data_IF_821916823609
#
_entry.id   IF_821916823609
#
_cell.length_a   1.000
_cell.length_b   1.000
_cell.length_c   1.000
_cell.angle_alpha   90.00
_cell.angle_beta   90.00
_cell.angle_gamma   90.00
#
_symmetry.space_group_name_H-M   'P 1'
#
loop_
_entity.id
_entity.type
_entity.pdbx_description
1 polymer ?
#
# COMPACT_ATOMS: atom_id res chain seq x y z
N UNK A 1 58.66 -55.49 21.43
CA UNK A 1 58.54 -56.88 20.62
C UNK A 1 57.09 -57.01 20.56
N UNK A 2 56.57 -57.18 18.95
CA UNK A 2 55.26 -57.66 18.91
C UNK A 2 54.05 -56.63 18.08
N UNK A 3 54.13 -56.82 16.92
CA UNK A 3 53.58 -56.03 16.05
C UNK A 3 52.16 -56.66 15.51
N UNK A 4 51.50 -56.23 14.88
CA UNK A 4 50.18 -56.94 14.18
C UNK A 4 49.12 -57.38 14.52
N UNK A 5 47.76 -58.15 14.03
CA UNK A 5 47.14 -56.61 13.27
C UNK A 5 45.60 -57.21 13.01
N UNK A 6 44.61 -56.35 12.84
CA UNK A 6 42.99 -56.59 12.50
C UNK A 6 42.45 -55.53 11.49
N UNK A 7 42.61 -55.78 10.35
CA UNK A 7 41.98 -54.92 8.95
C UNK A 7 40.46 -55.00 9.44
N UNK A 8 39.74 -53.77 9.99
CA UNK A 8 38.69 -53.90 9.46
C UNK A 8 38.14 -53.47 8.38
N UNK A 9 37.19 -53.98 7.43
CA UNK A 9 36.07 -54.13 6.08
C UNK A 9 35.33 -52.52 5.81
N UNK A 10 35.57 -52.19 4.99
CA UNK A 10 34.87 -51.01 3.58
C UNK A 10 33.58 -51.51 4.33
N UNK A 11 32.62 -51.08 4.53
CA UNK A 11 30.54 -50.91 4.40
C UNK A 11 30.54 -49.45 4.22
N UNK A 12 30.18 -49.65 2.87
CA UNK A 12 29.23 -47.79 2.61
C UNK A 12 27.82 -47.93 2.74
N UNK A 13 27.11 -47.17 3.64
CA UNK A 13 26.37 -46.61 4.38
C UNK A 13 25.48 -45.85 3.95
N UNK A 14 24.67 -45.53 3.30
CA UNK A 14 23.85 -44.18 2.46
C UNK A 14 23.45 -43.78 3.74
N UNK A 15 23.79 -42.75 3.18
CA UNK A 15 23.04 -40.90 4.13
C UNK A 15 21.70 -40.47 3.98
N UNK A 16 20.97 -41.47 3.90
CA UNK A 16 19.05 -40.70 3.85
C UNK A 16 19.31 -39.51 4.54
N UNK A 17 19.44 -38.05 4.10
CA UNK A 17 18.83 -36.87 4.88
C UNK A 17 17.69 -36.78 5.18
N UNK A 18 17.69 -37.04 6.55
CA UNK A 18 16.28 -36.81 7.45
C UNK A 18 15.77 -35.48 7.59
N UNK A 19 15.10 -35.04 6.71
CA UNK A 19 14.66 -33.56 6.72
C UNK A 19 13.58 -33.31 7.42
N UNK A 20 14.01 -32.65 8.67
CA UNK A 20 12.92 -32.04 9.36
C UNK A 20 11.86 -31.20 8.70
N UNK A 21 10.63 -31.29 8.73
CA UNK A 21 9.65 -30.31 8.31
C UNK A 21 9.15 -30.04 9.58
N UNK A 22 9.48 -28.44 9.88
CA UNK A 22 8.86 -27.73 10.82
C UNK A 22 7.59 -27.67 9.83
N UNK A 23 6.36 -28.45 10.59
CA UNK A 23 5.04 -28.26 10.10
C UNK A 23 4.38 -26.44 10.75
N UNK A 24 3.74 -25.77 9.60
CA UNK A 24 3.03 -24.64 10.58
C UNK A 24 1.79 -25.35 10.76
N UNK A 25 1.16 -24.70 11.90
CA UNK A 25 -0.51 -24.67 11.95
C UNK A 25 -1.58 -24.19 10.91
N UNK A 26 -2.15 -24.92 10.22
CA UNK A 26 -3.11 -24.40 9.56
C UNK A 26 -4.16 -23.99 10.39
N UNK A 27 -3.84 -22.77 9.95
CA UNK A 27 -4.98 -21.68 10.19
C UNK A 27 -6.43 -21.93 9.61
N UNK A 28 -7.44 -22.61 9.91
CA UNK A 28 -8.71 -22.83 9.36
C UNK A 28 -9.36 -21.82 9.85
N UNK A 29 -9.65 -20.64 8.78
CA UNK A 29 -10.91 -19.76 9.12
C UNK A 29 -11.83 -20.45 9.25
N UNK A 30 -12.41 -20.33 10.49
CA UNK A 30 -14.09 -20.46 10.22
C UNK A 30 -15.03 -19.87 9.26
N UNK A 31 -16.27 -20.26 8.68
CA UNK A 31 -16.90 -19.60 7.42
C UNK A 31 -17.32 -18.13 8.38
N UNK A 32 -17.37 -17.07 7.78
CA UNK A 32 -17.25 -15.51 8.19
C UNK A 32 -19.05 -15.57 8.25
N UNK A 33 -19.97 -15.45 9.59
CA UNK A 33 -21.61 -15.19 8.99
C UNK A 33 -22.07 -14.24 8.21
N UNK A 34 -20.96 -13.66 7.28
CA UNK A 34 -21.75 -12.18 6.88
C UNK A 34 -21.14 -13.15 5.22
N UNK A 35 -22.35 -13.39 4.06
CA UNK A 35 -21.95 -14.01 2.72
C UNK A 35 -21.82 -12.47 2.14
N UNK A 36 -20.35 -12.83 1.60
CA UNK A 36 -20.45 -11.90 0.46
C UNK A 36 -21.01 -12.15 -0.67
N UNK A 37 -21.94 -10.53 -1.58
CA UNK A 37 -23.08 -10.62 -2.13
C UNK A 37 -22.62 -11.81 -3.42
N UNK A 38 -23.36 -12.71 -3.59
CA UNK A 38 -22.87 -13.14 -5.00
C UNK A 38 -23.53 -12.71 -6.40
N UNK A 39 -22.73 -12.37 -6.76
CA UNK A 39 -22.94 -12.16 -8.66
C UNK A 39 -23.63 -13.01 -9.31
N UNK A 40 -25.02 -12.81 -9.88
CA UNK A 40 -25.83 -13.92 -10.41
C UNK A 40 -24.88 -14.57 -11.45
N UNK A 41 -24.67 -15.63 -11.70
CA UNK A 41 -24.32 -16.44 -12.74
C UNK A 41 -25.04 -16.03 -14.22
N UNK A 42 -24.52 -15.44 -14.89
CA UNK A 42 -25.59 -15.64 -16.08
C UNK A 42 -24.32 -16.30 -17.12
N UNK A 43 -24.83 -16.86 -18.36
CA UNK A 43 -24.44 -17.47 -18.76
C UNK A 43 -24.75 -17.04 -20.24
N UNK A 44 -23.49 -16.72 -20.76
CA UNK A 44 -23.48 -16.43 -22.37
C UNK A 44 -22.01 -16.00 -22.38
N UNK A 45 -20.69 -16.65 -22.53
CA UNK A 45 -19.34 -16.38 -22.62
C UNK A 45 -19.13 -15.67 -23.98
N UNK A 46 -19.46 -14.16 -23.76
CA UNK A 46 -18.48 -13.54 -24.12
C UNK A 46 -17.75 -12.84 -23.23
N UNK A 47 -16.35 -12.98 -23.00
CA UNK A 47 -16.03 -12.37 -21.51
C UNK A 47 -15.53 -11.41 -21.92
N UNK A 48 -16.38 -10.24 -22.06
CA UNK A 48 -15.93 -8.89 -22.63
C UNK A 48 -14.86 -8.58 -21.29
N UNK A 49 -13.35 -7.94 -21.71
CA UNK A 49 -12.75 -7.34 -20.85
C UNK A 49 -13.27 -6.23 -20.16
N UNK A 50 -14.48 -6.73 -19.22
CA UNK A 50 -14.56 -5.22 -18.08
C UNK A 50 -13.29 -4.93 -17.25
N UNK A 51 -12.97 -3.68 -17.71
CA UNK A 51 -12.05 -2.77 -17.02
C UNK A 51 -12.46 -2.80 -15.27
N UNK A 52 -11.66 -3.19 -15.16
CA UNK A 52 -11.87 -2.87 -13.09
C UNK A 52 -12.66 -1.74 -12.94
N UNK A 53 -13.67 -1.63 -12.12
CA UNK A 53 -14.26 -0.58 -11.44
C UNK A 53 -15.17 0.15 -13.26
N UNK A 54 -15.82 -0.71 -14.14
CA UNK A 54 -16.24 0.05 -15.48
C UNK A 54 -17.59 0.55 -14.62
N UNK A 55 -17.70 -0.02 -13.92
CA UNK A 55 -19.70 0.20 -13.47
C UNK A 55 -19.51 1.26 -12.45
N UNK A 56 -18.42 1.55 -11.45
CA UNK A 56 -18.31 2.09 -10.14
C UNK A 56 -19.04 3.68 -10.03
N UNK A 57 -18.72 4.58 -11.44
CA UNK A 57 -19.46 5.67 -11.86
C UNK A 57 -21.26 5.77 -12.94
N UNK A 58 -21.47 4.32 -12.58
CA UNK A 58 -23.23 4.69 -13.36
C UNK A 58 -23.94 4.55 -12.29
N UNK A 59 -23.91 4.67 -11.00
CA UNK A 59 -24.73 5.86 -10.15
C UNK A 59 -23.52 5.64 -8.38
N UNK A 60 -24.20 6.92 -7.91
CA UNK A 60 -23.79 6.82 -6.74
C UNK A 60 -23.42 6.03 -5.48
N UNK A 61 -24.01 4.71 -5.96
CA UNK A 61 -24.03 3.67 -4.81
C UNK A 61 -23.29 2.83 -5.31
N UNK A 62 -23.24 2.58 -6.46
CA UNK A 62 -22.04 2.10 -7.00
C UNK A 62 -21.06 1.77 -6.75
N UNK A 63 -20.17 3.15 -6.13
CA UNK A 63 -18.84 2.38 -5.53
C UNK A 63 -18.66 1.86 -4.57
N UNK A 64 -19.92 1.83 -3.82
CA UNK A 64 -19.44 1.02 -2.51
C UNK A 64 -19.40 -0.16 -2.22
N UNK A 65 -18.42 -1.33 -1.62
CA UNK A 65 -18.16 -2.62 -1.77
C UNK A 65 -17.56 -3.07 -2.89
N UNK A 66 -17.05 -2.08 -3.72
CA UNK A 66 -15.73 -1.88 -5.23
C UNK A 66 -14.41 -2.29 -4.98
N UNK A 67 -14.06 -1.73 -3.76
CA UNK A 67 -12.19 -1.66 -3.28
C UNK A 67 -11.86 -2.95 -3.30
N UNK A 68 -10.58 -3.10 -3.91
CA UNK A 68 -9.56 -4.23 -3.70
C UNK A 68 -9.02 -4.35 -2.75
N UNK A 69 -8.22 -5.05 -2.72
CA UNK A 69 -7.18 -5.45 -1.93
C UNK A 69 -7.48 -5.45 -0.37
N UNK A 70 -7.19 -5.38 0.67
CA UNK A 70 -6.64 -5.13 2.46
C UNK A 70 -8.98 -4.13 2.46
N UNK A 71 -8.66 -3.24 1.88
CA UNK A 71 -10.01 -2.11 2.40
C UNK A 71 -11.17 -2.98 1.13
N UNK A 72 -11.59 -3.91 0.97
CA UNK A 72 -12.05 -4.17 -0.02
C UNK A 72 -13.90 -4.67 0.80
N UNK A 73 -13.55 -4.06 1.73
CA UNK A 73 -14.99 -4.37 3.17
C UNK A 73 -15.25 -2.85 3.20
N UNK A 74 -15.04 -1.68 2.46
CA UNK A 74 -15.17 -0.45 2.58
C UNK A 74 -16.69 -0.37 1.78
N UNK A 75 -17.69 -0.33 2.98
CA UNK A 75 -19.21 -0.18 1.82
C UNK A 75 -19.46 1.22 2.07
N UNK A 76 -18.43 2.20 2.54
CA UNK A 76 -18.97 3.73 3.06
C UNK A 76 -20.58 4.08 3.24
N UNK A 77 -21.05 4.92 2.65
CA UNK A 77 -22.73 5.26 2.86
C UNK A 77 -23.22 4.61 2.33
N UNK A 78 -23.50 3.22 1.68
CA UNK A 78 -24.16 2.35 1.14
C UNK A 78 -25.33 2.34 1.65
N UNK A 79 -26.27 2.18 2.59
CA UNK A 79 -27.47 2.10 3.45
C UNK A 79 -27.68 3.98 3.79
N UNK A 80 -26.76 4.38 3.65
CA UNK A 80 -27.00 6.19 4.40
C UNK A 80 -28.02 7.13 3.31
N UNK A 81 -28.31 7.97 4.04
CA UNK A 81 -28.98 9.27 3.45
C UNK A 81 -28.16 9.74 2.59
N UNK A 82 -28.55 10.38 1.31
CA UNK A 82 -27.37 11.34 -0.14
C UNK A 82 -27.67 12.59 0.76
N UNK A 83 -26.36 13.10 0.83
CA UNK A 83 -26.52 14.41 1.47
C UNK A 83 -26.01 15.58 0.47
N UNK A 84 -26.58 16.08 -0.32
CA UNK A 84 -26.32 17.18 -1.30
C UNK A 84 -25.39 18.67 -0.46
N UNK A 85 -23.91 18.66 -0.69
CA UNK A 85 -23.56 20.09 -0.08
C UNK A 85 -23.56 20.79 -1.25
N UNK A 86 -24.51 22.41 -1.38
CA UNK A 86 -24.63 23.23 -2.04
C UNK A 86 -23.69 24.50 -1.58
N UNK A 87 -23.38 24.58 -0.87
CA UNK A 87 -22.74 25.75 -0.01
C UNK A 87 -21.14 25.65 0.05
N UNK A 88 -20.31 26.06 0.57
CA UNK A 88 -19.08 26.24 0.70
C UNK A 88 -18.79 26.47 2.36
N UNK A 89 -20.02 27.42 3.11
CA UNK A 89 -20.48 27.25 4.33
C UNK A 89 -20.66 25.70 4.65
N UNK A 90 -21.40 25.10 4.40
CA UNK A 90 -21.98 23.67 4.62
C UNK A 90 -20.59 22.60 4.67
N UNK A 91 -20.12 23.01 3.25
CA UNK A 91 -18.73 21.88 3.21
C UNK A 91 -17.99 22.40 3.76
N UNK A 92 -17.58 23.55 4.61
CA UNK A 92 -16.69 23.84 5.48
C UNK A 92 -17.04 23.63 6.96
N UNK A 93 -18.46 23.61 7.43
CA UNK A 93 -19.03 22.69 8.37
C UNK A 93 -19.09 21.30 8.97
N UNK A 94 -19.62 20.88 7.78
CA UNK A 94 -18.94 19.42 7.80
C UNK A 94 -17.78 18.64 7.53
N UNK A 95 -16.76 19.63 7.09
CA UNK A 95 -15.34 19.36 7.88
C UNK A 95 -14.73 19.42 8.68
N UNK A 96 -15.30 20.74 9.15
CA UNK A 96 -14.88 21.03 10.75
C UNK A 96 -15.06 20.01 11.57
N UNK A 97 -16.69 19.55 11.43
CA UNK A 97 -16.97 18.66 12.48
C UNK A 97 -16.32 17.40 12.56
N UNK A 98 -16.87 17.12 10.79
CA UNK A 98 -15.77 15.73 10.54
C UNK A 98 -14.59 15.49 10.71
N UNK A 99 -13.70 16.25 10.95
CA UNK A 99 -12.60 16.24 11.70
C UNK A 99 -12.24 15.91 12.88
N UNK A 100 -11.50 14.72 13.29
CA UNK A 100 -11.42 13.59 14.52
C UNK A 100 -12.79 13.66 15.32
N UNK A 101 -13.60 13.43 14.40
CA UNK A 101 -15.13 12.74 14.57
C UNK A 101 -15.29 11.35 14.91
N UNK A 102 -15.99 10.07 14.94
CA UNK A 102 -16.16 8.65 14.37
C UNK A 102 -17.21 8.62 13.66
N UNK A 103 -16.36 8.66 12.48
CA UNK A 103 -16.67 7.98 10.93
C UNK A 103 -17.71 6.77 11.36
N UNK A 104 -18.67 6.56 10.95
CA UNK A 104 -19.18 5.14 10.92
C UNK A 104 -20.04 5.33 9.46
N UNK A 105 -19.49 4.02 8.67
CA UNK A 105 -19.96 3.80 7.39
C UNK A 105 -20.68 5.12 6.25
N UNK A 106 -19.80 5.87 6.11
CA UNK A 106 -20.20 7.13 5.36
C UNK A 106 -19.35 7.44 3.90
N UNK A 107 -19.61 7.74 3.32
CA UNK A 107 -18.81 7.80 1.70
C UNK A 107 -18.81 9.59 1.76
N UNK A 108 -17.30 10.52 1.24
CA UNK A 108 -17.20 11.60 0.90
C UNK A 108 -17.00 11.48 -0.68
N UNK A 109 -17.61 11.93 -1.42
CA UNK A 109 -17.84 11.32 -3.20
C UNK A 109 -17.81 12.59 -4.10
N UNK A 110 -16.99 13.29 -4.60
CA UNK A 110 -16.55 14.64 -5.66
C UNK A 110 -16.80 13.85 -6.66
N UNK A 111 -17.56 12.90 -7.29
CA UNK A 111 -17.36 12.20 -8.77
C UNK A 111 -18.46 13.25 -9.39
N UNK A 112 -18.07 13.43 -10.54
CA UNK A 112 -18.71 14.68 -11.51
C UNK A 112 -18.15 16.38 -11.22
N UNK A 113 -17.55 16.39 -9.82
CA UNK A 113 -17.20 17.61 -9.76
C UNK A 113 -15.81 17.63 -8.97
N UNK A 114 -15.41 19.17 -8.81
CA UNK A 114 -13.59 19.53 -8.49
C UNK A 114 -13.74 19.81 -7.60
N UNK A 115 -13.77 19.05 -6.59
CA UNK A 115 -13.86 19.59 -5.46
C UNK A 115 -12.31 19.38 -4.39
N UNK A 116 -11.99 20.70 -4.00
CA UNK A 116 -10.89 20.82 -3.35
C UNK A 116 -10.73 21.45 -1.94
N UNK A 117 -10.29 20.45 -1.04
CA UNK A 117 -10.08 20.74 0.22
C UNK A 117 -8.61 21.52 0.72
N UNK A 118 -8.73 22.72 1.28
CA UNK A 118 -7.89 23.26 1.84
C UNK A 118 -7.31 23.45 3.04
N UNK A 119 -6.24 23.73 3.68
CA UNK A 119 -6.32 23.64 5.40
C UNK A 119 -6.09 22.31 5.76
N UNK A 120 -6.39 22.20 6.63
CA UNK A 120 -6.51 21.10 7.79
C UNK A 120 -6.18 19.36 7.61
N UNK A 121 -6.68 19.17 6.43
CA UNK A 121 -6.75 18.03 6.09
C UNK A 121 -7.71 17.12 6.61
N UNK A 122 -8.12 16.02 6.21
CA UNK A 122 -9.20 14.78 6.79
C UNK A 122 -8.13 14.18 8.00
N UNK A 123 -8.92 14.26 9.07
CA UNK A 123 -8.54 13.18 10.14
C UNK A 123 -9.72 12.01 10.29
N UNK A 124 -9.40 10.69 9.86
CA UNK A 124 -10.04 9.56 9.93
C UNK A 124 -9.97 8.98 11.18
N UNK A 125 -10.55 8.67 12.63
CA UNK A 125 -10.58 8.49 13.78
C UNK A 125 -11.68 7.60 14.38
N UNK A 126 -10.91 6.56 14.50
CA UNK A 126 -11.75 5.29 15.31
C UNK A 126 -12.88 4.78 14.50
N UNK A 127 -12.95 4.90 12.80
CA UNK A 127 -13.77 5.23 11.80
C UNK A 127 -13.38 3.86 11.35
N UNK A 128 -15.13 3.32 10.67
CA UNK A 128 -15.12 1.75 9.81
C UNK A 128 -16.05 2.12 8.66
N UNK A 129 -15.70 1.50 8.25
CA UNK A 129 -16.91 1.94 6.42
C UNK A 129 -16.55 3.02 5.89
N UNK A 130 -15.53 3.62 5.15
CA UNK A 130 -15.20 4.57 5.19
C UNK A 130 -14.53 5.37 3.45
N UNK A 131 -15.77 5.69 2.67
CA UNK A 131 -14.93 5.67 1.65
C UNK A 131 -14.91 7.31 1.05
N UNK A 132 -13.61 8.19 0.42
CA UNK A 132 -13.44 9.24 -0.01
C UNK A 132 -12.99 8.58 -1.15
N UNK A 133 -13.55 9.68 -2.08
CA UNK A 133 -13.36 9.39 -3.76
C UNK A 133 -13.20 10.99 -3.94
N UNK A 134 -12.19 11.11 -5.08
CA UNK A 134 -12.56 12.01 -6.38
C UNK A 134 -12.23 13.52 -5.40
N UNK A 135 -11.52 13.71 -4.75
CA UNK A 135 -11.47 15.08 -4.02
C UNK A 135 -9.65 15.28 -3.88
N UNK A 136 -9.81 16.60 -4.09
CA UNK A 136 -8.21 17.38 -4.30
C UNK A 136 -7.77 18.01 -2.81
N UNK A 137 -6.48 17.38 -2.06
CA UNK A 137 -6.04 18.04 -0.83
C UNK A 137 -4.94 19.05 -1.27
N UNK A 138 -5.18 20.18 -0.86
CA UNK A 138 -4.04 20.85 -0.86
C UNK A 138 -3.45 21.71 -0.37
N UNK A 139 -2.33 22.20 0.39
CA UNK A 139 -2.16 23.69 0.96
C UNK A 139 -2.17 23.79 3.00
N UNK A 140 -1.79 22.57 3.07
CA UNK A 140 -1.84 22.64 4.81
C UNK A 140 -0.83 22.81 5.27
N UNK A 141 -1.00 23.82 6.30
CA UNK A 141 0.30 24.26 7.10
C UNK A 141 -0.11 24.01 8.48
N UNK A 142 1.34 23.60 8.96
CA UNK A 142 1.24 23.96 10.36
C UNK A 142 1.87 22.69 10.50
N UNK A 143 2.26 22.69 12.00
CA UNK A 143 2.66 21.12 12.90
C UNK A 143 1.60 20.03 12.27
N UNK A 144 2.43 18.45 12.04
CA UNK A 144 1.33 17.30 12.46
C UNK A 144 -0.19 17.51 11.39
N UNK A 145 -0.05 18.49 10.05
CA UNK A 145 -1.28 18.98 9.37
C UNK A 145 -0.73 18.04 8.40
N UNK A 146 -1.73 16.67 8.21
CA UNK A 146 -1.34 15.83 6.81
C UNK A 146 -2.57 16.10 6.14
N UNK A 147 -2.56 15.74 4.79
CA UNK A 147 -3.63 15.66 3.92
C UNK A 147 -5.06 14.69 4.27
N UNK A 148 -4.65 13.33 4.63
CA UNK A 148 -5.59 12.30 5.18
C UNK A 148 -4.83 11.76 6.32
N UNK A 149 -5.05 11.71 7.39
CA UNK A 149 -4.56 11.06 8.88
C UNK A 149 -5.66 10.25 9.30
N UNK A 150 -5.38 8.90 9.20
CA UNK A 150 -6.01 7.44 9.76
C UNK A 150 -5.58 7.31 11.05
N UNK A 151 -6.02 7.77 12.18
CA UNK A 151 -5.44 7.27 13.54
C UNK A 151 -6.77 7.44 14.42
N UNK A 152 -6.31 6.68 15.21
CA UNK A 152 -6.21 5.34 15.71
C UNK A 152 -7.42 4.34 15.40
N UNK A 153 -7.22 2.88 15.30
CA UNK A 153 -8.33 2.25 15.77
C UNK A 153 -9.25 2.11 14.27
N UNK A 154 -8.61 2.55 13.52
CA UNK A 154 -9.30 2.81 11.97
C UNK A 154 -9.40 1.71 11.17
N UNK A 155 -10.35 0.91 10.69
CA UNK A 155 -10.25 0.13 10.07
C UNK A 155 -11.25 0.08 8.45
N UNK A 156 -11.58 -0.82 7.16
CA UNK A 156 -12.43 -0.65 6.47
C UNK A 156 -12.29 0.30 5.66
N UNK A 157 -11.41 0.91 5.24
CA UNK A 157 -11.20 2.32 4.68
C UNK A 157 -10.98 1.97 3.01
N UNK A 158 -11.42 3.16 2.12
CA UNK A 158 -10.80 2.88 0.77
C UNK A 158 -10.50 4.28 0.58
N UNK A 159 -9.65 5.06 -0.01
CA UNK A 159 -9.31 6.51 -0.77
C UNK A 159 -9.00 6.26 -2.08
N UNK A 160 -9.83 6.69 -2.92
CA UNK A 160 -9.97 6.45 -4.11
C UNK A 160 -9.94 7.87 -5.34
N UNK A 161 -9.39 7.80 -6.19
CA UNK A 161 -8.78 9.03 -7.51
C UNK A 161 -8.75 10.26 -6.57
N UNK A 162 -8.12 10.12 -5.58
CA UNK A 162 -7.74 12.18 -4.52
C UNK A 162 -6.56 11.62 -5.61
N UNK A 163 -6.42 13.64 -5.52
CA UNK A 163 -5.08 13.98 -5.69
C UNK A 163 -5.07 14.93 -4.56
N UNK A 164 -3.37 14.63 -4.07
CA UNK A 164 -2.85 15.21 -3.25
C UNK A 164 -1.44 16.01 -3.13
N UNK A 165 -1.30 17.47 -2.57
CA UNK A 165 -0.06 17.81 -2.93
C UNK A 165 -0.04 19.08 -1.80
N UNK A 166 1.52 19.09 -1.59
CA UNK A 166 1.79 20.38 -0.82
C UNK A 166 1.03 21.19 0.19
N UNK A 167 1.56 19.80 1.32
CA UNK A 167 1.37 19.64 2.60
C UNK A 167 2.68 19.58 3.76
N UNK A 168 2.13 20.61 4.80
CA UNK A 168 3.89 20.71 5.86
C UNK A 168 4.53 19.55 6.22
N UNK A 169 3.19 18.81 6.36
CA UNK A 169 3.82 17.63 7.04
C UNK A 169 4.17 15.91 6.03
N UNK A 170 2.52 15.46 5.95
CA UNK A 170 2.71 14.37 5.17
C UNK A 170 1.00 14.35 4.41
N UNK A 171 1.22 13.79 3.29
CA UNK A 171 -0.02 13.65 2.32
C UNK A 171 -1.05 12.25 3.22
N UNK A 172 -0.73 11.45 3.50
CA UNK A 172 -1.36 10.12 3.91
C UNK A 172 -0.75 9.77 4.90
N UNK A 173 -1.35 9.55 6.41
CA UNK A 173 -0.24 8.58 7.38
C UNK A 173 -1.55 8.22 7.99
N UNK A 174 -0.87 6.65 8.12
CA UNK A 174 -1.63 5.88 8.70
C UNK A 174 -1.00 5.14 9.68
N UNK A 175 -1.78 5.20 10.59
CA UNK A 175 -0.78 4.85 12.11
C UNK A 175 -1.76 4.02 13.09
N UNK A 176 -1.22 3.44 14.14
CA UNK A 176 -2.13 3.52 15.43
C UNK A 176 -2.90 2.59 15.48
N UNK A 177 -2.55 1.40 14.95
CA UNK A 177 -3.15 -0.53 14.70
C UNK A 177 -4.40 0.42 13.85
N UNK A 178 -4.20 1.28 12.97
CA UNK A 178 -5.17 1.32 11.69
C UNK A 178 -5.16 0.50 10.38
N UNK A 179 -5.92 -0.35 9.94
CA UNK A 179 -5.67 -1.57 9.39
C UNK A 179 -6.93 -1.66 8.20
N UNK A 180 -6.64 -2.43 7.34
CA UNK A 180 -7.82 -3.06 6.56
C UNK A 180 -7.96 -2.00 5.42
N UNK A 181 -7.11 -1.47 5.19
CA UNK A 181 -7.04 0.23 3.83
C UNK A 181 -6.42 0.07 2.18
N UNK A 182 -7.45 0.39 1.53
CA UNK A 182 -7.04 0.72 0.08
C UNK A 182 -6.76 2.06 -0.28
N UNK A 183 -5.68 2.37 -1.16
CA UNK A 183 -5.62 3.39 -1.63
C UNK A 183 -5.16 3.36 -3.40
N UNK A 184 -5.77 4.15 -4.16
CA UNK A 184 -6.06 3.24 -5.50
C UNK A 184 -6.34 4.96 -6.43
N UNK A 185 -5.54 4.55 -7.22
CA UNK A 185 -5.89 5.56 -8.50
C UNK A 185 -5.93 6.87 -7.79
N UNK A 186 -4.95 7.32 -6.87
CA UNK A 186 -4.74 8.79 -6.36
C UNK A 186 -3.87 8.90 -6.78
N UNK A 187 -3.11 10.34 -6.81
CA UNK A 187 -2.35 11.27 -7.89
C UNK A 187 -1.30 11.75 -6.69
N UNK A 188 -0.44 11.70 -6.37
CA UNK A 188 0.61 12.53 -5.42
C UNK A 188 1.66 13.13 -6.12
N UNK A 189 1.87 14.81 -5.56
CA UNK A 189 2.67 15.56 -6.34
C UNK A 189 3.81 16.57 -5.62
N UNK A 190 3.99 17.05 -5.94
CA UNK A 190 4.99 18.69 -5.03
C UNK A 190 4.70 18.28 -3.67
N UNK A 191 5.68 17.47 -3.23
CA UNK A 191 5.38 17.35 -1.60
C UNK A 191 6.51 16.31 -1.12
N UNK A 192 6.97 16.53 0.13
CA UNK A 192 8.33 15.71 0.62
C UNK A 192 8.00 14.44 1.08
N UNK A 193 6.87 14.21 2.11
CA UNK A 193 6.59 13.04 3.28
C UNK A 193 5.44 12.54 2.21
N UNK A 194 5.18 11.61 1.32
CA UNK A 194 3.98 11.30 0.92
C UNK A 194 3.05 10.80 1.35
N UNK A 195 3.83 9.14 1.71
CA UNK A 195 3.02 8.40 2.65
C UNK A 195 3.33 7.69 3.84
N UNK A 196 3.15 7.83 5.21
CA UNK A 196 3.28 7.11 6.29
C UNK A 196 2.75 5.97 6.68
N UNK A 197 3.07 4.76 7.07
CA UNK A 197 2.41 3.40 7.11
C UNK A 197 3.55 2.66 8.87
N UNK A 198 2.46 3.23 9.81
CA UNK A 198 3.39 2.68 11.19
C UNK A 198 4.55 4.50 11.10
N UNK A 199 3.69 4.93 12.37
CA UNK A 199 4.60 6.07 12.90
C UNK A 199 6.03 5.87 13.94
N UNK A 200 5.90 5.05 14.93
CA UNK A 200 6.52 5.00 15.88
C UNK A 200 7.61 3.70 15.25
N UNK A 201 8.93 3.40 15.88
CA UNK A 201 9.35 1.83 15.76
C UNK A 201 9.63 1.37 17.06
N UNK A 202 8.72 1.80 17.82
CA UNK A 202 8.52 0.74 19.23
C UNK A 202 7.04 0.90 19.59
N UNK A 203 6.43 0.87 17.96
CA UNK A 203 4.71 0.73 18.65
C UNK A 203 4.20 -0.31 17.73
N UNK A 204 4.24 -1.61 18.61
CA UNK A 204 4.76 -3.02 18.11
C UNK A 204 3.05 -3.48 17.90
N UNK A 205 1.81 -2.96 17.92
CA UNK A 205 0.70 -2.80 17.93
C UNK A 205 0.36 -2.89 16.36
N UNK A 206 1.19 -1.96 15.79
CA UNK A 206 1.21 -1.77 13.89
C UNK A 206 1.42 -2.89 13.06
N UNK A 207 1.78 -3.98 14.10
CA UNK A 207 2.29 -5.84 13.43
C UNK A 207 0.59 -6.05 12.92
N UNK A 208 -0.08 -5.71 13.25
CA UNK A 208 -1.75 -5.70 12.51
C UNK A 208 -2.26 -5.19 11.22
N UNK A 209 -1.25 -3.90 11.09
CA UNK A 209 -1.64 -3.42 9.86
C UNK A 209 -1.57 -3.97 8.38
N UNK A 210 -2.79 -3.65 7.77
CA UNK A 210 -2.84 -4.26 6.78
C UNK A 210 -3.27 -3.24 5.62
N UNK A 211 -2.04 -2.79 4.02
CA UNK A 211 -3.06 -1.89 3.19
C UNK A 211 -2.45 -1.97 1.97
N UNK A 212 -3.32 -1.65 1.30
CA UNK A 212 -3.23 -1.74 -0.45
C UNK A 212 -2.90 -0.98 -1.08
N UNK A 213 -2.11 -0.28 -1.94
CA UNK A 213 -1.68 0.57 -3.01
C UNK A 213 -1.67 0.61 -4.19
N UNK A 214 -2.21 0.48 -5.34
CA UNK A 214 -2.73 0.59 -6.48
C UNK A 214 -3.28 0.85 -7.50
N UNK A 215 -2.17 1.17 -8.49
CA UNK A 215 -3.14 1.83 -10.04
C UNK A 215 -2.64 3.66 -9.51
N UNK A 216 -1.60 3.96 -8.37
CA UNK A 216 -1.44 5.22 -7.86
C UNK A 216 0.04 5.93 -8.77
N UNK A 217 -0.61 7.11 -9.03
CA UNK A 217 0.84 8.18 -9.39
C UNK A 217 1.08 9.01 -8.95
N UNK A 218 2.52 8.50 -8.23
CA UNK A 218 3.67 9.79 -7.51
C UNK A 218 4.59 9.93 -8.59
N UNK A 219 4.21 11.39 -8.50
CA UNK A 219 4.78 12.95 -9.79
C UNK A 219 6.04 13.29 -9.40
N UNK A 220 6.99 12.89 -9.19
CA UNK A 220 7.92 14.16 -8.70
C UNK A 220 8.19 14.38 -6.75
N UNK A 221 7.45 13.32 -6.26
CA UNK A 221 7.42 13.55 -4.74
C UNK A 221 8.84 13.44 -4.22
N UNK A 222 9.42 13.31 -2.66
CA UNK A 222 10.69 13.32 -2.87
C UNK A 222 10.92 11.96 -1.96
N UNK A 223 9.40 11.53 -1.14
CA UNK A 223 10.19 10.41 -0.49
C UNK A 223 8.72 9.72 -0.09
N UNK A 224 8.83 8.86 0.66
CA UNK A 224 7.43 7.57 1.08
C UNK A 224 6.54 7.34 0.35
N UNK A 225 7.03 6.37 -0.71
CA UNK A 225 6.15 5.88 -1.87
C UNK A 225 5.90 4.04 -1.12
N UNK A 226 5.06 3.79 -0.09
CA UNK A 226 5.32 4.21 1.00
C UNK A 226 6.47 4.41 1.76
N UNK A 227 6.58 4.62 2.61
CA UNK A 227 7.53 4.19 4.16
C UNK A 227 6.70 3.25 5.20
N UNK A 228 7.49 2.39 5.36
CA UNK A 228 6.38 1.45 6.28
C UNK A 228 7.58 0.72 7.39
N UNK A 229 6.84 0.43 8.54
CA UNK A 229 7.57 -0.23 10.26
C UNK A 229 5.42 -0.68 10.16
N UNK A 230 6.39 -2.22 10.58
CA UNK A 230 5.15 -3.34 11.19
C UNK A 230 4.67 -3.85 10.44
N UNK A 231 3.97 -3.31 9.31
CA UNK A 231 2.93 -3.27 8.55
C UNK A 231 2.95 -4.48 7.22
N UNK A 232 2.14 -4.85 6.92
CA UNK A 232 1.71 -5.76 5.21
C UNK A 232 1.39 -4.94 4.38
N UNK A 233 2.16 -4.73 3.14
CA UNK A 233 1.51 -3.57 2.51
C UNK A 233 1.51 -4.48 1.01
N UNK A 234 0.95 -3.87 0.27
CA UNK A 234 0.98 -4.90 -1.09
C UNK A 234 0.61 -3.57 -1.81
N UNK A 235 1.62 -3.39 -2.81
CA UNK A 235 2.50 -2.04 -3.45
C UNK A 235 1.81 -2.78 -5.11
N UNK A 236 0.58 -2.33 -5.47
CA UNK A 236 1.18 -2.66 -7.29
C UNK A 236 0.28 -1.76 -8.41
N UNK A 237 0.78 -2.50 -9.62
CA UNK A 237 0.40 -0.84 -10.52
C UNK A 237 0.53 0.05 -10.50
N UNK A 238 1.64 0.51 -9.61
CA UNK A 238 1.64 2.25 -9.31
C UNK A 238 2.74 2.21 -10.45
N UNK A 239 2.57 4.20 -10.48
CA UNK A 239 3.75 4.23 -11.62
C UNK A 239 4.36 5.33 -10.31
N UNK A 240 5.71 5.53 -10.17
CA UNK A 240 6.19 6.40 -9.71
C UNK A 240 7.51 7.01 -10.57
N UNK A 241 7.67 8.20 -10.72
CA UNK A 241 8.68 8.64 -11.52
C UNK A 241 9.26 10.09 -10.47
N UNK A 242 10.55 10.60 -10.95
CA UNK A 242 11.44 11.62 -10.46
C UNK A 242 11.34 12.04 -8.87
N UNK A 243 11.39 10.56 -8.11
CA UNK A 243 11.33 10.66 -6.92
C UNK A 243 12.76 11.93 -6.28
N UNK A 244 12.49 12.13 -5.08
CA UNK A 244 13.72 12.98 -4.34
C UNK A 244 14.66 12.36 -3.76
N UNK A 245 14.86 11.38 -2.78
CA UNK A 245 15.27 10.36 -2.12
C UNK A 245 15.36 9.08 -2.19
N UNK A 246 14.06 8.52 -1.87
CA UNK A 246 13.76 7.40 -2.57
C UNK A 246 12.51 7.24 -2.94
N UNK A 247 11.97 5.88 -3.48
CA UNK A 247 11.01 5.63 -3.19
C UNK A 247 10.05 5.28 -2.30
N UNK A 248 10.17 3.49 -2.33
CA UNK A 248 9.78 2.53 -1.29
C UNK A 248 10.88 2.54 0.45
N UNK A 249 10.36 3.01 0.95
CA UNK A 249 11.35 2.57 2.18
C UNK A 249 10.69 1.58 3.44
N UNK A 250 11.20 -0.06 3.46
CA UNK A 250 10.90 -0.87 4.25
C UNK A 250 11.50 -0.47 5.78
N UNK A 251 11.11 -0.59 6.76
CA UNK A 251 11.92 -0.29 8.05
C UNK A 251 11.57 -1.37 8.96
N UNK A 252 11.51 -1.17 10.64
CA UNK A 252 11.22 -2.44 11.04
C UNK A 252 9.89 -3.26 10.90
N UNK A 253 10.37 -4.74 11.36
CA UNK A 253 9.51 -5.75 10.31
C UNK A 253 8.32 -5.65 9.55
N UNK A 254 8.90 -4.55 8.34
CA UNK A 254 7.91 -4.15 7.43
C UNK A 254 7.65 -5.59 6.68
N UNK A 255 6.96 -5.44 5.91
CA UNK A 255 6.21 -6.96 4.86
C UNK A 255 5.28 -5.82 3.71
N UNK A 256 6.76 -5.89 2.57
CA UNK A 256 5.93 -4.83 1.52
C UNK A 256 6.11 -6.53 0.30
N UNK A 257 4.80 -5.99 -0.37
CA UNK A 257 4.81 -6.93 -1.66
C UNK A 257 4.68 -5.59 -2.72
N UNK A 258 5.65 -5.89 -4.19
CA UNK A 258 5.58 -4.51 -4.71
C UNK A 258 6.15 -5.33 -6.33
N UNK A 259 4.59 -5.90 -6.53
CA UNK A 259 4.30 -6.40 -8.04
C UNK A 259 3.74 -5.29 -9.22
N UNK A 260 4.26 -5.45 -10.12
CA UNK A 260 4.03 -5.00 -11.75
C UNK A 260 4.08 -3.58 -11.44
N UNK A 261 4.70 -2.88 -10.36
CA UNK A 261 5.27 -1.17 -10.22
C UNK A 261 6.26 -0.49 -11.25
N UNK A 262 5.80 0.60 -11.83
CA UNK A 262 7.08 1.12 -12.77
C UNK A 262 7.79 2.47 -11.93
N UNK A 263 8.87 2.13 -11.61
CA UNK A 263 9.74 2.95 -11.35
C UNK A 263 11.17 4.00 -12.23
N UNK A 264 10.24 5.09 -13.29
CA UNK A 264 10.96 5.84 -13.42
C UNK A 264 12.24 6.60 -12.33
N UNK A 265 13.53 6.96 -12.92
CA UNK A 265 14.27 7.71 -11.66
C UNK A 265 15.27 8.54 -13.38
N UNK A 266 14.95 9.87 -12.24
CA UNK A 266 15.45 11.22 -12.81
C UNK A 266 17.03 10.87 -13.13
N UNK A 267 17.56 10.34 -12.26
CA UNK A 267 19.05 10.45 -11.77
C UNK A 267 19.49 8.87 -11.00
N UNK A 268 20.44 9.01 -10.47
CA UNK A 268 20.75 7.61 -9.46
C UNK A 268 20.51 7.91 -8.24
N UNK A 269 19.09 7.47 -8.37
CA UNK A 269 18.43 7.45 -6.81
C UNK A 269 17.53 6.13 -6.59
N UNK A 270 17.63 6.07 -5.09
CA UNK A 270 17.51 4.88 -4.72
C UNK A 270 16.18 4.27 -4.20
N UNK A 271 15.38 3.18 -5.45
CA UNK A 271 14.17 3.09 -5.61
C UNK A 271 13.66 2.00 -4.53
N UNK A 272 14.58 1.17 -3.70
CA UNK A 272 14.15 0.33 -2.75
C UNK A 272 15.20 0.94 -1.26
N UNK A 273 14.90 1.79 -0.29
CA UNK A 273 15.49 1.75 0.93
C UNK A 273 15.23 0.97 2.15
N UNK A 274 15.76 0.32 2.42
CA UNK A 274 15.92 -0.32 3.86
C UNK A 274 16.65 1.05 5.03
N UNK A 275 15.51 0.88 6.02
CA UNK A 275 16.03 1.84 7.01
C UNK A 275 15.99 1.11 8.31
N UNK A 276 17.27 0.91 8.64
CA UNK A 276 17.53 0.36 10.51
C UNK A 276 17.63 1.71 11.49
N UNK A 277 16.49 1.38 12.63
CA UNK A 277 15.78 2.46 13.49
C UNK A 277 16.46 1.81 14.54
N UNK A 278 17.13 2.78 15.51
CA UNK A 278 17.35 2.86 16.74
C UNK A 278 17.48 1.53 17.98
N UNK A 279 15.76 1.79 18.05
CA UNK A 279 15.07 1.06 19.29
C UNK A 279 14.27 0.05 18.63
N UNK A 280 14.38 -0.16 17.20
CA UNK A 280 13.81 -1.76 16.51
C UNK A 280 14.64 -2.90 16.45
N UNK A 281 14.84 -3.73 18.10
CA UNK A 281 14.77 -4.69 17.94
C UNK A 281 14.32 -5.93 17.37
N UNK A 282 14.50 -6.03 15.91
CA UNK A 282 14.43 -6.83 15.29
C UNK A 282 14.27 -6.61 13.57
N UNK A 283 15.42 -7.19 12.58
CA UNK A 283 15.28 -6.83 11.34
C UNK A 283 14.83 -7.78 10.80
N UNK A 284 13.77 -7.63 10.51
CA UNK A 284 12.97 -8.92 9.57
C UNK A 284 12.09 -7.57 8.43
N UNK A 285 12.72 -7.07 7.81
CA UNK A 285 12.26 -6.17 6.37
C UNK A 285 12.00 -6.91 5.58
N UNK A 286 11.38 -7.08 5.27
CA UNK A 286 10.59 -8.50 3.29
C UNK A 286 10.02 -7.19 2.69
N UNK A 287 11.00 -6.95 1.24
CA UNK A 287 10.07 -6.60 0.44
C UNK A 287 10.31 -7.76 -0.78
N UNK A 288 9.14 -8.19 -1.15
CA UNK A 288 9.00 -9.12 -2.11
C UNK A 288 8.62 -8.63 -3.61
N UNK A 289 9.63 -8.39 -4.85
CA UNK A 289 8.91 -7.66 -6.10
C UNK A 289 9.17 -9.42 -6.84
N UNK A 290 7.79 -9.54 -7.81
CA UNK A 290 7.60 -10.69 -8.61
C UNK A 290 8.52 -10.22 -9.70
N UNK A 291 9.39 -10.62 -9.97
CA UNK A 291 10.27 -11.13 -11.97
C UNK A 291 8.60 -11.63 -12.52
N UNK A 292 8.88 -11.35 -14.08
CA UNK A 292 9.48 -9.96 -14.80
C UNK A 292 8.62 -8.08 -14.38
N UNK A 293 7.75 -8.49 -12.91
CA UNK A 293 6.95 -7.53 -12.91
C UNK A 293 7.18 -5.65 -13.10
N UNK A 294 7.88 -5.83 -11.91
CA UNK A 294 8.01 -4.76 -11.32
C UNK A 294 9.49 -3.81 -12.25
N UNK A 295 9.32 -2.53 -12.67
CA UNK A 295 10.34 -2.16 -13.40
C UNK A 295 10.95 -1.01 -12.67
N UNK A 296 12.54 -0.65 -12.63
CA UNK A 296 13.48 0.38 -12.80
C UNK A 296 13.55 0.84 -14.27
N UNK A 297 12.87 2.08 -14.39
CA UNK A 297 13.59 2.84 -15.83
C UNK A 297 14.46 3.36 -14.89
N UNK A 298 15.80 3.60 -16.07
CA UNK A 298 16.59 4.62 -16.22
C UNK A 298 17.30 5.07 -17.45
N UNK A 299 17.09 6.04 -17.59
CA UNK A 299 17.22 7.09 -18.76
C UNK A 299 18.73 7.42 -18.61
N UNK A 300 19.38 7.16 -19.86
CA UNK A 300 20.98 7.53 -20.01
C UNK A 300 21.36 8.69 -20.37
N UNK A 301 22.02 9.40 -19.99
CA UNK A 301 22.41 10.55 -20.87
C UNK A 301 22.75 10.92 -22.21
N UNK A 302 22.50 9.30 -22.79
CA UNK A 302 22.58 9.38 -24.17
C UNK A 302 21.12 9.11 -24.47
N UNK A 303 20.24 9.23 -23.62
CA UNK A 303 18.88 8.27 -24.69
C UNK A 303 18.38 7.04 -24.30
N UNK A 304 19.41 6.51 -23.56
CA UNK A 304 19.15 4.97 -23.65
C UNK A 304 18.23 4.68 -22.83
N UNK A 305 17.35 3.61 -22.62
CA UNK A 305 16.55 3.40 -21.51
C UNK A 305 16.74 2.18 -21.22
N UNK A 306 17.38 1.82 -19.68
CA UNK A 306 17.98 0.41 -19.07
C UNK A 306 16.76 0.05 -17.66
N UNK A 307 16.66 -0.58 -17.95
CA UNK A 307 15.90 -1.37 -17.52
C UNK A 307 15.83 -2.77 -16.13
N UNK A 308 15.82 -2.10 -14.90
CA UNK A 308 16.60 -2.92 -13.90
C UNK A 308 15.15 -4.01 -13.23
N UNK A 309 14.95 -5.57 -13.10
CA UNK A 309 14.43 -6.17 -12.58
C UNK A 309 14.43 -6.29 -11.04
N UNK A 310 14.04 -5.86 -10.07
CA UNK A 310 14.34 -6.74 -8.92
C UNK A 310 13.63 -7.62 -8.32
N UNK A 311 14.50 -8.04 -8.19
CA UNK A 311 13.97 -9.34 -7.29
C UNK A 311 14.58 -9.60 -5.66
N UNK A 312 13.91 -8.83 -4.50
CA UNK A 312 14.71 -9.11 -3.43
C UNK A 312 13.84 -10.13 -2.91
N UNK A 313 14.56 -11.34 -2.05
CA UNK A 313 14.04 -12.19 -1.05
C UNK A 313 15.30 -12.58 -0.09
N UNK A 314 15.06 -11.85 1.57
CA UNK A 314 15.33 -12.39 2.46
C UNK A 314 16.79 -12.02 2.25
N UNK A 315 17.39 -10.83 2.36
CA UNK A 315 18.51 -10.25 2.77
C UNK A 315 19.61 -10.42 1.66
N UNK A 316 19.36 -10.91 0.42
CA UNK A 316 19.68 -11.36 -0.76
C UNK A 316 19.44 -10.25 -1.42
N UNK A 317 20.02 -9.42 -2.17
CA UNK A 317 19.99 -8.12 -3.81
C UNK A 317 20.16 -9.39 -4.77
N UNK A 318 19.38 -8.96 -5.53
CA UNK A 318 19.57 -10.38 -6.50
C UNK A 318 19.26 -9.01 -8.01
N UNK A 319 20.06 -8.13 -8.30
CA UNK A 319 19.93 -7.17 -9.33
C UNK A 319 20.27 -7.89 -10.43
N UNK A 320 18.94 -8.02 -11.53
CA UNK A 320 19.39 -8.60 -12.62
C UNK A 320 19.11 -7.03 -13.53
N UNK A 321 20.55 -6.72 -14.33
CA UNK A 321 20.83 -5.74 -15.13
C UNK A 321 20.31 -6.39 -16.84
N UNK A 322 19.27 -6.20 -17.11
CA UNK A 322 18.98 -6.30 -18.46
C UNK A 322 19.34 -5.14 -19.68
N UNK A 323 20.28 -4.89 -20.70
CA UNK A 323 20.36 -3.88 -21.33
C UNK A 323 19.83 -4.75 -22.91
N UNK A 324 19.33 -4.09 -22.67
CA UNK A 324 18.56 -4.50 -24.09
C UNK A 324 19.63 -3.19 -25.58
N UNK A 325 20.23 -3.92 -26.58
CA UNK A 325 21.14 -2.93 -27.22
C UNK A 325 19.37 -2.79 -28.73
N UNK A 326 18.98 -1.58 -29.10
CA UNK A 326 18.62 -1.47 -30.14
C UNK A 326 19.73 -1.69 -31.29
#
# INVERSE_FOLDING_TARGET
>A
MGNHYSAGRHHRRNRTDSETVVSHPDYKYGPSPYNAPQIPANSNKMAALSLPYANVDCNLRALAGQAEGFGRLAVGGLHGSVYHVTTLSEAAEFMDRSNGLRWKSQTVDGRGQRIKLTGKGLRLKECEHVIICNLEFEGGRGPDVDGIQIKPNSKHIWIDRCSLKDYDDGLIDITRESTDITISRCHFSNHDKTMLIGADPSHHGDRCMRVTIHHCFFDGTRQRHPRVRFAKVHLYNNYTRNWGIYAVCASVESQIYSQCNIYEAAQKKVAFKYLTEKDGNLLHALLITHHPTSFILKQGQDGHISYTCVCVCRKEIIQYRVSLLE
#
